data_IF_675599567407
#
_entry.id   IF_675599567407
#
_cell.length_a   1.000
_cell.length_b   1.000
_cell.length_c   1.000
_cell.angle_alpha   90.00
_cell.angle_beta   90.00
_cell.angle_gamma   90.00
#
_symmetry.space_group_name_H-M   'P 1'
#
loop_
_entity.id
_entity.type
_entity.pdbx_description
1 polymer ?
#
# COMPACT_ATOMS: atom_id res chain seq x y z
N UNK A 1 -20.34 -43.75 -17.98
CA UNK A 1 -20.54 -42.90 -17.34
C UNK A 1 -19.18 -41.79 -17.33
N UNK A 2 -19.60 -40.84 -17.04
CA UNK A 2 -18.33 -39.05 -17.27
C UNK A 2 -18.93 -38.47 -15.81
N UNK A 3 -18.05 -38.64 -15.36
CA UNK A 3 -17.71 -37.04 -13.72
C UNK A 3 -18.38 -36.10 -14.00
N UNK A 4 -19.61 -35.63 -13.24
CA UNK A 4 -19.57 -34.38 -13.62
C UNK A 4 -18.84 -33.06 -12.62
N UNK A 5 -19.13 -31.68 -13.25
CA UNK A 5 -17.76 -30.92 -12.50
C UNK A 5 -17.93 -30.99 -11.15
N UNK A 6 -18.70 -31.18 -10.16
CA UNK A 6 -18.98 -31.08 -9.03
C UNK A 6 -18.07 -32.52 -8.28
N UNK A 7 -18.35 -33.52 -8.80
CA UNK A 7 -17.87 -34.80 -8.48
C UNK A 7 -16.04 -34.87 -8.94
N UNK A 8 -15.79 -33.95 -9.87
CA UNK A 8 -14.36 -33.80 -9.90
C UNK A 8 -13.57 -32.71 -9.26
N UNK A 9 -14.64 -31.72 -8.56
CA UNK A 9 -14.02 -30.93 -7.69
C UNK A 9 -14.07 -30.95 -6.37
N UNK A 10 -14.56 -31.92 -6.07
CA UNK A 10 -15.17 -32.80 -4.40
C UNK A 10 -13.69 -34.16 -4.24
N UNK A 11 -13.49 -34.79 -5.22
CA UNK A 11 -12.37 -35.50 -5.74
C UNK A 11 -11.06 -34.83 -5.91
N UNK A 12 -10.86 -33.39 -6.03
CA UNK A 12 -9.29 -32.84 -6.42
C UNK A 12 -9.68 -32.05 -4.72
N UNK A 13 -10.70 -32.01 -3.95
CA UNK A 13 -10.53 -31.45 -2.89
C UNK A 13 -10.18 -32.59 -1.99
N UNK A 14 -10.06 -33.62 -1.67
CA UNK A 14 -9.91 -34.93 -1.24
C UNK A 14 -8.52 -35.52 -1.28
N UNK A 15 -7.97 -34.53 -1.61
CA UNK A 15 -6.50 -34.91 -2.09
C UNK A 15 -5.66 -33.50 -2.20
N UNK A 16 -6.10 -32.18 -1.75
CA UNK A 16 -5.99 -31.23 -1.23
C UNK A 16 -5.24 -30.32 -2.42
N UNK A 17 -5.87 -30.79 -3.95
CA UNK A 17 -6.20 -30.09 -4.79
C UNK A 17 -7.25 -28.84 -5.06
N UNK A 18 -6.86 -28.45 -4.35
CA UNK A 18 -7.91 -26.68 -4.13
C UNK A 18 -7.38 -25.55 -5.25
N UNK A 19 -8.47 -25.03 -5.24
CA UNK A 19 -7.83 -23.88 -6.03
C UNK A 19 -7.44 -23.08 -4.99
N UNK A 20 -7.42 -23.35 -3.49
CA UNK A 20 -7.31 -22.32 -2.25
C UNK A 20 -5.91 -22.65 -2.73
N UNK A 21 -5.33 -23.93 -2.47
CA UNK A 21 -4.10 -24.07 -2.27
C UNK A 21 -3.00 -24.01 -3.38
N UNK A 22 -3.63 -23.88 -4.70
CA UNK A 22 -2.72 -23.94 -6.30
C UNK A 22 -2.83 -22.00 -5.98
N UNK A 23 -3.83 -21.34 -5.81
CA UNK A 23 -3.92 -20.26 -6.11
C UNK A 23 -3.90 -19.11 -5.08
N UNK A 24 -4.89 -19.45 -4.51
CA UNK A 24 -5.37 -18.27 -3.59
C UNK A 24 -4.35 -18.13 -2.44
N UNK A 25 -4.10 -19.19 -2.03
CA UNK A 25 -2.81 -19.09 -1.21
C UNK A 25 -1.55 -18.52 -1.39
N UNK A 26 -0.75 -19.61 -2.54
CA UNK A 26 -0.04 -18.57 -3.05
C UNK A 26 0.50 -17.02 -3.44
N UNK A 27 -0.98 -16.78 -4.00
CA UNK A 27 -1.37 -15.58 -4.56
C UNK A 27 -0.85 -14.49 -2.88
N UNK A 28 -1.86 -14.88 -1.79
CA UNK A 28 -1.52 -14.12 -0.74
C UNK A 28 -0.69 -13.47 -0.41
N UNK A 29 0.73 -14.13 -0.30
CA UNK A 29 2.02 -13.19 -0.12
C UNK A 29 2.01 -12.01 -0.68
N UNK A 30 2.07 -12.10 -1.88
CA UNK A 30 1.81 -11.31 -2.80
C UNK A 30 0.86 -10.01 -2.99
N UNK A 31 -0.18 -9.79 -2.54
CA UNK A 31 -1.22 -9.35 -1.90
C UNK A 31 -0.80 -8.53 -0.60
N UNK A 32 -0.42 -9.18 0.33
CA UNK A 32 0.26 -8.76 1.71
C UNK A 32 1.71 -7.54 1.38
N UNK A 33 2.39 -8.43 -0.01
CA UNK A 33 3.14 -7.38 -0.92
C UNK A 33 3.00 -6.11 -1.14
N UNK A 34 1.55 -6.23 -1.78
CA UNK A 34 1.25 -5.03 -2.46
C UNK A 34 0.94 -4.12 -1.46
N UNK A 35 0.29 -4.78 -0.24
CA UNK A 35 -0.34 -3.72 0.46
C UNK A 35 0.64 -3.02 1.34
N UNK A 36 1.92 -3.88 1.98
CA UNK A 36 2.58 -2.85 2.66
C UNK A 36 3.50 -1.77 1.61
N UNK A 37 3.63 -1.93 0.49
CA UNK A 37 4.42 -1.18 -0.11
C UNK A 37 3.61 0.16 -0.58
N UNK A 38 2.07 -0.04 -0.49
CA UNK A 38 0.92 0.89 -0.79
C UNK A 38 0.95 1.85 0.53
N UNK A 39 0.94 1.24 1.69
CA UNK A 39 1.30 1.63 3.16
C UNK A 39 2.80 2.35 3.62
N UNK A 40 3.28 2.20 2.98
CA UNK A 40 5.45 2.92 2.52
C UNK A 40 5.09 4.07 2.04
N UNK A 41 4.38 3.82 0.66
CA UNK A 41 4.10 4.68 -0.33
C UNK A 41 3.64 5.74 -0.14
N UNK A 42 2.41 5.80 1.10
CA UNK A 42 1.54 6.93 1.26
C UNK A 42 1.93 7.77 2.71
N UNK A 43 2.63 6.34 3.88
CA UNK A 43 3.33 7.31 4.75
C UNK A 43 4.93 8.27 4.01
N UNK A 44 5.45 7.96 3.02
CA UNK A 44 6.33 8.42 2.22
C UNK A 44 6.01 10.26 2.12
N UNK A 45 4.81 9.88 1.19
CA UNK A 45 4.16 11.08 0.60
C UNK A 45 3.88 11.98 1.74
N UNK A 46 3.20 11.48 2.63
CA UNK A 46 2.62 12.13 3.95
C UNK A 46 3.59 13.11 4.61
N UNK A 47 5.18 12.47 4.77
CA UNK A 47 6.05 13.06 5.10
C UNK A 47 7.01 14.20 4.67
N UNK A 48 7.00 13.71 2.89
CA UNK A 48 7.33 14.98 2.18
C UNK A 48 6.49 15.94 1.95
N UNK A 49 5.27 16.05 2.26
CA UNK A 49 4.12 17.02 2.21
C UNK A 49 4.67 17.45 3.64
N UNK A 50 4.67 17.21 4.57
CA UNK A 50 5.09 17.69 6.35
C UNK A 50 6.22 18.43 5.95
N UNK A 51 7.67 18.06 5.50
CA UNK A 51 8.80 18.75 5.06
C UNK A 51 8.47 19.83 4.10
N UNK A 52 7.59 19.73 3.11
CA UNK A 52 7.64 20.49 2.34
C UNK A 52 6.89 22.15 2.88
N UNK A 53 5.59 21.62 3.97
CA UNK A 53 4.95 22.52 4.69
C UNK A 53 5.98 23.48 5.68
N UNK A 54 6.80 22.07 6.64
CA UNK A 54 7.14 22.96 7.64
C UNK A 54 8.45 24.45 7.41
N UNK A 55 9.33 23.53 5.82
CA UNK A 55 9.90 24.62 4.94
C UNK A 55 9.63 26.14 4.86
N UNK A 56 8.11 25.95 4.19
CA UNK A 56 7.20 26.94 3.64
C UNK A 56 7.08 27.84 4.33
N UNK A 57 6.46 27.27 6.55
CA UNK A 57 5.95 27.84 6.97
C UNK A 57 7.68 28.97 7.62
N UNK A 58 8.77 28.10 7.51
CA UNK A 58 9.68 28.82 8.34
C UNK A 58 10.39 29.85 6.92
N UNK A 59 10.19 29.82 5.83
CA UNK A 59 10.80 31.26 4.77
C UNK A 59 9.49 32.03 5.05
N UNK A 60 8.28 31.67 5.50
CA UNK A 60 7.28 32.62 5.27
C UNK A 60 7.64 33.71 6.65
N UNK A 61 8.05 32.98 8.05
CA UNK A 61 8.27 33.11 8.99
C UNK A 61 9.26 34.45 8.95
N UNK A 62 10.59 33.59 8.31
CA UNK A 62 11.71 34.10 7.93
C UNK A 62 11.57 35.95 7.15
N UNK A 63 10.66 35.85 6.10
CA UNK A 63 10.33 36.69 5.54
C UNK A 63 9.74 38.01 6.08
N UNK A 64 8.88 37.69 6.95
CA UNK A 64 7.86 38.35 7.78
C UNK A 64 8.91 38.95 9.02
N UNK A 65 9.74 38.15 9.44
CA UNK A 65 10.37 38.78 10.09
C UNK A 65 11.60 40.03 9.66
N UNK A 66 12.08 39.51 8.83
CA UNK A 66 13.27 40.39 7.93
C UNK A 66 12.47 41.90 7.25
N UNK A 67 11.01 42.03 7.27
CA UNK A 67 9.99 42.86 6.81
C UNK A 67 10.03 43.65 8.24
N UNK A 68 9.76 43.09 9.49
CA UNK A 68 9.49 43.87 10.10
C UNK A 68 11.08 44.52 10.78
N UNK A 69 12.19 44.14 10.09
CA UNK A 69 12.87 44.43 11.02
C UNK A 69 13.86 45.86 10.27
N UNK A 70 13.55 45.43 8.27
CA UNK A 70 14.25 45.69 7.46
C UNK A 70 13.42 46.73 6.61
N UNK A 71 12.38 46.77 6.41
CA UNK A 71 10.73 46.99 5.98
C UNK A 71 11.01 46.66 4.16
N UNK A 72 11.61 45.21 4.15
CA UNK A 72 11.44 44.77 2.56
C UNK A 72 11.29 43.58 2.83
#
# INVERSE_FOLDING_TARGET
>A
PHLTYNEVIETLAEVNCTKWEIVDEPTQEFRDKIRQIDQMSEQFQTLADEITRKINEMVTSDKELANQLFGV
#
